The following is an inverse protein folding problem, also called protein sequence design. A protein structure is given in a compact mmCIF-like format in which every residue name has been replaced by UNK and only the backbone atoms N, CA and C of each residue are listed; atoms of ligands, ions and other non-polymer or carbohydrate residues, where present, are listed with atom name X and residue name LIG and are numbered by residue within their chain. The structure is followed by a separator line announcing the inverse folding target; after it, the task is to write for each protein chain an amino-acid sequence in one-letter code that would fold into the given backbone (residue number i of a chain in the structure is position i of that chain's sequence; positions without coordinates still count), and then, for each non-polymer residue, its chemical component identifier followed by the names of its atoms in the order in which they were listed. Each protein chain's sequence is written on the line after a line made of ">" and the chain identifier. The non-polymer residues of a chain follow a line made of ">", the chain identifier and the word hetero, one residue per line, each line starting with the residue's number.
data_IF_382096312079
#
_entry.id   IF_382096312079
#
_cell.length_a   1.000
_cell.length_b   1.000
_cell.length_c   1.000
_cell.angle_alpha   90.00
_cell.angle_beta   90.00
_cell.angle_gamma   90.00
#
_symmetry.space_group_name_H-M   'P 1'
#
loop_
_entity.id
_entity.type
_entity.pdbx_description
1 polymer ?
#
# COMPACT_ATOMS: atom_id res chain seq x y z
N UNK A 1 -0.30 -7.14 -20.33
CA UNK A 1 -0.82 -6.89 -19.15
C UNK A 1 0.09 -7.54 -18.25
N UNK A 2 -0.14 -6.57 -17.22
CA UNK A 2 1.04 -6.85 -16.22
C UNK A 2 0.59 -5.69 -14.79
N UNK A 3 1.15 -6.80 -13.76
CA UNK A 3 0.60 -5.71 -12.29
C UNK A 3 2.16 -5.42 -11.88
N UNK A 4 2.10 -4.45 -11.58
CA UNK A 4 2.86 -3.52 -10.82
C UNK A 4 2.79 -3.87 -9.10
N UNK A 5 3.52 -4.42 -8.45
CA UNK A 5 3.65 -3.76 -6.85
C UNK A 5 4.38 -3.35 -6.31
N UNK A 6 3.68 -2.44 -5.29
CA UNK A 6 5.37 -1.48 -4.55
C UNK A 6 5.22 -1.59 -3.28
N UNK A 7 6.22 -1.10 -3.40
CA UNK A 7 6.50 -1.43 -1.30
C UNK A 7 7.07 0.27 -1.23
N UNK A 8 6.65 1.43 -0.29
CA UNK A 8 6.56 2.10 -0.64
C UNK A 8 7.62 2.20 0.44
N UNK A 9 8.55 2.86 0.63
CA UNK A 9 9.73 3.78 2.14
C UNK A 9 8.98 5.28 2.41
N UNK A 10 9.48 5.41 3.38
CA UNK A 10 8.67 7.00 3.98
C UNK A 10 9.44 8.15 2.98
N UNK A 11 10.74 7.93 2.75
CA UNK A 11 11.90 8.91 1.87
C UNK A 11 12.84 8.29 1.45
N UNK A 12 13.35 8.55 0.37
CA UNK A 12 14.24 8.45 -0.38
C UNK A 12 15.63 8.11 0.02
N UNK A 13 16.29 8.44 1.67
CA UNK A 13 16.99 7.40 2.07
C UNK A 13 17.65 6.35 2.33
N UNK A 14 15.94 5.93 1.75
CA UNK A 14 15.77 4.26 1.77
C UNK A 14 15.19 4.27 0.83
N UNK A 15 15.60 3.19 -0.54
CA UNK A 15 15.13 2.04 -1.46
C UNK A 15 13.47 1.74 -1.15
N UNK A 16 12.39 2.15 -2.04
CA UNK A 16 11.46 1.21 -1.89
C UNK A 16 11.68 0.31 -3.09
N UNK A 17 11.05 -0.52 -3.08
CA UNK A 17 10.81 -1.82 -3.59
C UNK A 17 9.85 -1.95 -4.34
N UNK A 18 9.89 -2.93 -6.08
CA UNK A 18 8.61 -3.11 -6.72
C UNK A 18 8.91 -4.22 -7.37
N UNK A 19 7.98 -5.32 -7.70
CA UNK A 19 7.61 -6.35 -7.95
C UNK A 19 6.76 -6.17 -9.57
N UNK A 20 6.70 -6.93 -10.38
CA UNK A 20 6.19 -6.89 -11.83
C UNK A 20 5.75 -8.23 -12.27
N UNK A 21 4.16 -8.49 -11.97
CA UNK A 21 3.87 -10.02 -12.78
C UNK A 21 2.97 -9.61 -13.87
N UNK A 22 3.23 -10.73 -15.13
CA UNK A 22 3.31 -10.42 -16.47
C UNK A 22 1.29 -11.03 -15.95
N UNK A 23 0.73 -11.53 -16.94
CA UNK A 23 -0.52 -12.39 -17.04
C UNK A 23 -0.48 -13.70 -16.60
N UNK A 24 0.35 -14.40 -16.28
CA UNK A 24 0.66 -15.89 -15.50
C UNK A 24 0.83 -15.77 -14.15
N UNK A 25 0.97 -15.04 -13.54
CA UNK A 25 1.27 -14.14 -12.23
C UNK A 25 2.77 -14.56 -11.91
N UNK A 26 3.51 -14.82 -13.43
CA UNK A 26 4.94 -14.69 -13.02
C UNK A 26 6.19 -13.67 -12.85
N UNK A 27 6.64 -13.67 -11.47
CA UNK A 27 7.68 -12.60 -11.28
C UNK A 27 8.83 -12.17 -12.30
N UNK A 28 8.58 -11.10 -12.82
CA UNK A 28 9.31 -10.73 -14.54
C UNK A 28 10.28 -9.78 -14.18
N UNK A 29 10.04 -8.94 -13.10
CA UNK A 29 10.91 -8.26 -12.42
C UNK A 29 10.57 -7.82 -11.24
N UNK A 30 12.09 -7.81 -10.25
CA UNK A 30 12.20 -7.41 -8.83
C UNK A 30 12.91 -6.56 -8.34
N UNK A 31 12.80 -5.23 -8.27
CA UNK A 31 13.74 -4.52 -8.15
C UNK A 31 13.65 -3.11 -7.31
N UNK A 32 14.27 -2.02 -7.38
CA UNK A 32 14.41 -0.84 -6.08
C UNK A 32 14.47 0.24 -6.85
N UNK A 33 13.84 1.35 -6.17
CA UNK A 33 14.11 2.75 -6.70
C UNK A 33 14.13 3.89 -5.62
N UNK A 34 14.69 5.05 -5.40
CA UNK A 34 14.59 5.68 -4.46
C UNK A 34 14.12 7.19 -4.46
N UNK A 35 13.29 7.33 -6.04
CA UNK A 35 12.86 8.94 -6.31
C UNK A 35 11.62 9.16 -6.96
N UNK A 36 10.19 9.24 -6.39
CA UNK A 36 9.18 9.19 -7.08
C UNK A 36 9.23 9.58 -8.66
N UNK A 37 9.99 10.10 -9.31
CA UNK A 37 10.00 10.28 -10.58
C UNK A 37 10.73 9.21 -11.02
N UNK A 38 11.24 8.31 -10.55
CA UNK A 38 11.82 7.09 -11.13
C UNK A 38 10.17 5.90 -10.92
N UNK A 39 9.42 5.90 -10.39
CA UNK A 39 8.36 5.24 -9.77
C UNK A 39 7.49 5.73 -11.21
N UNK A 40 7.28 6.87 -11.02
CA UNK A 40 6.25 7.74 -12.69
C UNK A 40 6.56 7.58 -13.88
N UNK A 41 8.02 7.20 -14.27
CA UNK A 41 8.79 7.08 -15.28
C UNK A 41 8.63 5.12 -15.80
N UNK A 42 8.70 4.44 -14.75
CA UNK A 42 8.51 2.73 -14.25
C UNK A 42 6.88 2.65 -14.69
N UNK A 43 6.08 3.34 -14.37
CA UNK A 43 4.62 3.19 -14.40
C UNK A 43 4.66 3.58 -15.28
N UNK A 44 4.60 5.10 -16.59
CA UNK A 44 4.75 5.12 -17.53
C UNK A 44 5.47 4.45 -19.27
N UNK A 45 6.62 3.70 -19.08
CA UNK A 45 6.93 2.98 -19.45
C UNK A 45 6.42 1.73 -19.84
N UNK A 46 6.41 0.92 -18.21
CA UNK A 46 5.44 -0.55 -18.21
C UNK A 46 4.19 -0.43 -18.79
N UNK A 47 3.34 0.62 -18.51
CA UNK A 47 2.06 0.52 -18.82
C UNK A 47 1.08 -0.64 -17.96
N UNK A 48 1.26 -0.85 -16.68
CA UNK A 48 0.68 -1.78 -16.10
C UNK A 48 -0.89 -1.44 -16.14
N UNK A 49 -1.32 -2.92 -16.03
CA UNK A 49 -3.63 -2.80 -15.92
C UNK A 49 -3.48 -1.91 -14.49
N UNK A 50 -2.45 -2.59 -13.64
CA UNK A 50 -2.81 -2.46 -12.00
C UNK A 50 -1.71 -1.87 -11.31
N UNK A 51 -1.71 -0.71 -10.67
CA UNK A 51 -0.51 -0.47 -9.88
C UNK A 51 -1.09 -0.51 -8.62
N UNK A 52 -0.44 -1.75 -7.61
CA UNK A 52 -0.54 -2.11 -5.91
C UNK A 52 0.00 -1.22 -5.27
N UNK A 53 -0.23 -0.43 -4.68
CA UNK A 53 0.90 0.18 -3.36
C UNK A 53 0.47 -0.05 -2.08
N UNK A 54 1.86 -0.53 -1.18
CA UNK A 54 1.27 -0.98 -0.35
C UNK A 54 1.75 0.00 1.49
N UNK A 55 0.86 0.71 1.03
CA UNK A 55 0.65 2.45 1.95
C UNK A 55 -0.55 2.77 2.06
N UNK A 56 -1.02 3.54 2.67
CA UNK A 56 -2.50 3.88 3.13
C UNK A 56 -2.17 5.15 1.98
N UNK A 57 -3.27 5.52 1.04
CA UNK A 57 -3.58 5.93 -0.22
C UNK A 57 -4.47 7.30 0.00
N UNK A 58 -5.11 7.36 1.43
CA UNK A 58 -6.12 8.15 1.59
C UNK A 58 -5.93 8.92 2.99
N UNK A 59 -6.71 9.87 3.35
CA UNK A 59 -7.09 10.52 4.43
C UNK A 59 -7.73 10.19 5.10
N UNK A 60 -8.73 9.65 6.67
CA UNK A 60 -9.63 9.33 7.46
C UNK A 60 -10.84 10.69 6.94
N UNK A 61 -12.25 10.38 6.53
CA UNK A 61 -12.77 11.61 5.80
C UNK A 61 -12.87 12.01 7.45
N UNK A 62 -12.86 13.68 6.96
CA UNK A 62 -12.86 14.75 7.80
C UNK A 62 -12.17 15.65 8.05
N UNK A 63 -10.63 14.56 7.54
CA UNK A 63 -9.27 15.06 8.11
C UNK A 63 -8.82 15.93 6.93
N UNK A 64 -8.51 17.10 6.71
CA UNK A 64 -7.55 17.82 5.79
C UNK A 64 -5.95 17.46 5.72
N UNK A 65 -5.60 16.75 7.43
CA UNK A 65 -4.21 16.87 7.26
C UNK A 65 -3.79 16.24 8.51
N UNK A 66 -3.01 14.94 8.63
CA UNK A 66 -2.55 14.37 9.95
C UNK A 66 -1.74 15.71 10.97
N UNK A 67 -1.86 16.58 10.70
CA UNK A 67 -0.96 17.30 11.78
C UNK A 67 -2.13 17.41 13.28
N UNK A 68 -1.38 16.92 14.27
CA UNK A 68 -2.11 17.04 15.71
C UNK A 68 -2.47 18.73 16.21
N UNK A 69 -1.95 19.60 15.55
CA UNK A 69 -2.37 21.13 15.88
C UNK A 69 -3.65 21.72 15.37
N UNK A 70 -4.01 21.11 14.05
CA UNK A 70 -5.07 21.16 13.25
C UNK A 70 -6.48 20.44 14.15
N UNK A 71 -7.26 21.49 13.74
CA UNK A 71 -8.55 21.08 14.59
C UNK A 71 -9.94 20.34 13.55
N UNK A 72 -9.50 19.89 12.43
CA UNK A 72 -9.87 18.65 11.77
C UNK A 72 -10.16 17.57 12.02
N UNK A 73 -11.37 16.64 12.15
CA UNK A 73 -11.51 15.34 12.97
C UNK A 73 -12.36 14.59 12.24
N UNK A 74 -12.89 13.47 12.34
CA UNK A 74 -13.74 12.44 11.57
C UNK A 74 -15.09 13.13 11.45
N UNK A 75 -15.28 12.50 10.15
CA UNK A 75 -16.73 13.27 9.58
C UNK A 75 -17.97 12.44 10.90
N UNK A 76 -17.32 11.45 10.88
CA UNK A 76 -18.52 10.69 11.52
C UNK A 76 -17.99 10.57 13.19
N UNK A 77 -18.85 11.15 14.26
CA UNK A 77 -18.29 10.74 15.76
C UNK A 77 -18.34 9.68 15.78
N UNK A 78 -16.81 9.73 16.84
CA UNK A 78 -17.03 8.22 17.54
C UNK A 78 -15.93 7.39 16.71
N UNK A 79 -15.48 7.60 15.40
CA UNK A 79 -14.64 7.11 14.28
C UNK A 79 -13.10 6.85 14.70
N UNK A 80 -12.64 5.88 15.27
CA UNK A 80 -11.59 5.82 15.23
C UNK A 80 -10.34 5.75 14.02
N UNK A 81 -10.77 5.71 12.48
CA UNK A 81 -10.04 5.17 11.27
C UNK A 81 -10.63 4.97 10.41
N UNK A 82 -9.56 4.67 9.07
CA UNK A 82 -10.45 4.24 8.09
C UNK A 82 -11.09 3.47 7.77
N UNK A 83 -12.73 3.40 6.83
CA UNK A 83 -13.65 2.45 6.74
C UNK A 83 -12.68 0.86 6.69
N UNK A 84 -12.00 1.09 6.10
CA UNK A 84 -10.86 -0.49 5.92
C UNK A 84 -10.12 -0.96 6.92
N UNK A 85 -9.93 0.34 7.41
CA UNK A 85 -9.12 -0.40 9.03
C UNK A 85 -10.13 -0.71 10.31
N UNK A 86 -11.50 -0.41 10.43
CA UNK A 86 -12.37 -0.65 11.04
C UNK A 86 -12.67 -1.55 10.39
N UNK A 87 -12.99 -2.29 8.98
CA UNK A 87 -13.71 -3.85 8.96
C UNK A 87 -12.31 -4.56 8.90
N UNK A 88 -11.09 -4.76 8.68
CA UNK A 88 -9.86 -5.30 8.81
C UNK A 88 -9.64 -5.64 10.50
N UNK A 89 -10.28 -4.70 11.71
CA UNK A 89 -10.25 -4.86 13.19
C UNK A 89 -10.78 -5.81 13.78
N UNK A 90 -12.64 -5.90 12.45
CA UNK A 90 -13.54 -6.57 12.90
C UNK A 90 -13.40 -7.72 12.39
N UNK A 91 -12.21 -8.22 11.48
CA UNK A 91 -11.53 -9.46 11.01
C UNK A 91 -10.81 -10.09 12.16
N UNK A 92 -10.69 -9.56 12.88
CA UNK A 92 -9.12 -9.69 13.51
C UNK A 92 -7.82 -9.37 13.56
N UNK A 93 -7.68 -8.56 12.21
CA UNK A 93 -6.60 -8.62 11.43
C UNK A 93 -6.51 -6.95 11.72
N UNK A 94 -4.88 -7.38 12.35
CA UNK A 94 -4.41 -6.14 13.40
C UNK A 94 -4.13 -4.98 12.35
N UNK A 95 -4.22 -3.81 11.88
CA UNK A 95 -3.29 -3.08 11.05
C UNK A 95 -3.35 -1.52 12.03
N UNK A 96 -2.37 -0.27 11.71
CA UNK A 96 -1.83 0.49 12.20
C UNK A 96 -3.21 1.39 12.15
N UNK A 97 -3.61 1.99 12.29
CA UNK A 97 -5.35 2.94 11.91
C UNK A 97 -4.23 4.61 11.53
N UNK A 98 -4.52 5.06 10.86
CA UNK A 98 -4.41 6.48 9.79
C UNK A 98 -4.92 7.76 10.91
N UNK A 99 -3.99 8.19 11.50
CA UNK A 99 -4.96 9.46 12.47
C UNK A 99 -3.86 10.37 12.95
N UNK A 100 -4.04 11.57 13.52
CA UNK A 100 -3.21 12.76 13.85
C UNK A 100 -1.82 11.85 14.48
N UNK A 101 -1.81 10.77 15.02
CA UNK A 101 -0.59 10.18 15.81
C UNK A 101 -0.24 9.27 15.05
N UNK A 102 -0.59 9.07 14.02
CA UNK A 102 0.15 8.18 12.85
C UNK A 102 1.92 8.35 12.36
N UNK A 103 2.54 7.28 13.27
CA UNK A 103 4.08 6.88 13.30
C UNK A 103 4.69 7.06 11.60
N UNK A 104 3.76 7.19 10.84
CA UNK A 104 4.24 6.91 9.56
C UNK A 104 3.56 7.69 8.96
N UNK A 105 3.36 9.19 9.06
CA UNK A 105 2.59 10.66 8.36
C UNK A 105 3.76 10.97 6.81
N UNK A 106 4.74 10.10 6.80
CA UNK A 106 5.48 11.07 5.56
C UNK A 106 5.12 9.93 4.63
N UNK A 107 5.08 8.44 5.28
CA UNK A 107 4.78 7.49 3.92
C UNK A 107 3.30 7.81 3.69
N UNK A 108 2.35 8.13 4.40
CA UNK A 108 1.01 8.16 4.27
C UNK A 108 0.83 9.18 2.93
N UNK A 109 1.74 10.38 3.57
CA UNK A 109 1.40 11.54 2.39
C UNK A 109 2.44 11.22 1.18
N UNK A 110 3.37 10.47 0.87
CA UNK A 110 3.50 9.75 -0.17
C UNK A 110 2.98 9.25 -1.22
N UNK A 111 2.37 8.56 -0.45
CA UNK A 111 1.30 7.18 -0.96
C UNK A 111 0.30 7.92 -1.58
N UNK A 112 -0.53 8.87 -0.76
CA UNK A 112 -1.60 10.03 -1.06
C UNK A 112 -1.59 10.74 -2.61
N UNK A 113 0.11 11.15 -2.40
CA UNK A 113 0.40 12.08 -3.92
C UNK A 113 1.22 11.59 -4.89
N UNK A 114 1.58 10.53 -4.81
CA UNK A 114 2.10 9.26 -5.97
C UNK A 114 0.55 8.35 -6.42
N UNK A 115 -0.34 8.42 -5.60
CA UNK A 115 -1.90 7.28 -6.25
C UNK A 115 -2.62 8.96 -7.06
N UNK A 116 -2.40 9.46 -6.64
CA UNK A 116 -2.83 10.70 -6.66
C UNK A 116 -1.99 11.36 -8.46
N UNK A 117 -1.34 11.26 -8.38
CA UNK A 117 -0.44 11.77 -9.92
C UNK A 117 -0.80 10.94 -10.69
N UNK A 118 -0.72 9.47 -10.35
CA UNK A 118 -0.88 8.21 -10.99
C UNK A 118 -2.27 8.32 -11.83
N UNK A 119 -2.94 8.23 -10.59
CA UNK A 119 -4.61 8.08 -11.13
C UNK A 119 -4.67 9.06 -12.38
N UNK A 120 -4.62 10.61 -12.19
CA UNK A 120 -4.19 11.64 -12.80
C UNK A 120 -3.57 11.76 -14.39
N UNK A 121 -2.77 10.65 -14.23
CA UNK A 121 -1.95 10.55 -15.73
C UNK A 121 -2.69 8.81 -16.11
N UNK A 122 -4.07 8.53 -15.67
CA UNK A 122 -4.91 7.68 -16.87
C UNK A 122 -4.25 5.94 -15.79
N UNK A 123 -3.42 6.17 -14.63
CA UNK A 123 -3.64 4.49 -13.82
C UNK A 123 -4.13 3.88 -13.05
N UNK A 124 -4.43 2.61 -13.25
CA UNK A 124 -5.21 2.60 -12.45
C UNK A 124 -4.48 1.70 -10.65
N UNK A 125 -4.64 2.47 -9.74
CA UNK A 125 -4.34 2.33 -8.38
C UNK A 125 -5.11 2.15 -7.57
N UNK A 126 -4.33 0.83 -6.72
CA UNK A 126 -5.28 0.43 -5.44
C UNK A 126 -4.60 0.35 -4.13
N UNK A 127 -4.54 0.59 -2.64
CA UNK A 127 -4.09 0.91 -1.73
C UNK A 127 -3.57 -1.07 -1.20
N UNK A 128 -3.09 -1.47 -1.12
CA UNK A 128 -2.58 -3.02 -0.69
C UNK A 128 -2.37 -2.79 0.58
N UNK A 129 -2.87 -3.88 1.53
CA UNK A 129 -2.10 -4.05 2.65
C UNK A 129 -1.75 -5.56 3.07
N UNK A 130 -0.59 -6.10 2.55
CA UNK A 130 0.26 -7.22 2.22
C UNK A 130 0.01 -7.86 3.04
N UNK A 131 0.43 -7.91 4.46
CA UNK A 131 -0.40 -8.71 5.56
C UNK A 131 -1.72 -9.04 5.70
N UNK A 132 -2.76 -8.34 5.47
CA UNK A 132 -4.41 -8.66 5.64
C UNK A 132 -4.76 -9.34 3.96
N UNK A 133 -3.98 -9.07 2.95
CA UNK A 133 -4.37 -10.10 1.82
C UNK A 133 -3.58 -11.73 1.40
N UNK A 134 -2.66 -11.41 2.60
CA UNK A 134 -1.78 -12.66 3.02
C UNK A 134 -2.86 -13.45 3.80
N UNK A 135 -3.09 -13.13 4.75
CA UNK A 135 -4.02 -13.98 5.70
C UNK A 135 -5.36 -14.35 5.41
N UNK A 136 -5.48 -13.24 4.42
CA UNK A 136 -7.45 -13.72 3.77
C UNK A 136 -7.87 -14.64 3.09
N UNK A 137 -6.67 -14.45 2.04
CA UNK A 137 -6.00 -15.42 0.47
C UNK A 137 -5.97 -16.77 1.30
N UNK A 138 -4.52 -17.31 2.31
CA UNK A 138 -3.75 -18.08 2.47
C UNK A 138 -4.31 -18.65 3.73
N UNK A 139 -5.18 -17.91 4.61
CA UNK A 139 -5.53 -18.32 5.69
C UNK A 139 -4.53 -18.43 7.01
N UNK A 140 -4.54 -18.78 8.15
CA UNK A 140 -3.70 -18.32 9.26
C UNK A 140 -2.63 -19.40 9.53
N UNK A 141 -2.82 -20.24 8.85
CA UNK A 141 -1.54 -21.02 8.54
C UNK A 141 0.08 -21.32 7.30
N UNK A 142 -0.08 -20.11 7.13
CA UNK A 142 0.84 -19.24 6.08
C UNK A 142 2.04 -19.11 7.11
N UNK A 143 3.17 -19.16 5.98
CA UNK A 143 4.37 -19.45 7.05
C UNK A 143 4.90 -17.69 7.42
N UNK A 144 5.60 -17.03 8.21
CA UNK A 144 6.29 -15.94 8.76
C UNK A 144 6.35 -15.70 7.72
N UNK A 145 6.21 -14.08 7.34
CA UNK A 145 7.12 -13.45 6.57
C UNK A 145 8.18 -13.29 5.47
N UNK A 146 9.04 -13.79 6.76
CA UNK A 146 10.22 -14.25 6.92
C UNK A 146 10.85 -15.05 6.48
N UNK A 147 9.91 -16.05 6.23
CA UNK A 147 10.64 -17.39 6.34
C UNK A 147 10.66 -17.38 4.81
N UNK A 148 11.21 -18.17 4.01
CA UNK A 148 11.76 -18.62 2.61
C UNK A 148 10.26 -19.71 1.76
N UNK A 149 10.45 -20.25 3.06
CA UNK A 149 9.32 -21.40 3.02
C UNK A 149 7.51 -20.30 2.68
N UNK A 150 7.39 -19.24 3.03
CA UNK A 150 6.40 -18.49 3.05
C UNK A 150 6.27 -17.88 1.63
N UNK A 151 7.23 -18.05 0.61
CA UNK A 151 6.97 -18.03 -0.57
C UNK A 151 6.53 -19.38 -1.64
N UNK A 152 7.18 -20.28 -1.44
CA UNK A 152 6.75 -21.56 -1.79
C UNK A 152 5.52 -21.68 -1.29
N UNK A 153 4.63 -21.57 -0.59
CA UNK A 153 3.58 -22.18 0.39
C UNK A 153 2.81 -21.00 -0.68
N UNK A 154 2.68 -20.10 -0.99
CA UNK A 154 2.41 -18.79 -1.55
C UNK A 154 1.79 -19.39 -3.32
N UNK A 155 2.85 -19.59 -3.41
CA UNK A 155 3.29 -20.25 -5.18
C UNK A 155 2.27 -21.76 -5.27
N UNK A 156 2.06 -22.05 -4.36
CA UNK A 156 1.54 -24.03 -4.10
C UNK A 156 0.54 -23.72 -3.66
N UNK A 157 -0.49 -22.97 -3.70
CA UNK A 157 -1.56 -22.62 -3.24
C UNK A 157 -2.22 -21.18 -4.14
#
# INVERSE_FOLDING_TARGET
>A
MSVLGVDLRASSKKPSSFAVLDTQSHLTELSSFYEDSELIKLVDDLQPDLVAIGAPLNLPSGFCCLDQTCDCRFSVSDRKGRLLELELAKMGISCFYTNKGSIIRDLIYRGIRLSKMLRESGHNVIEVYPHATKMLLFGDKVPPKNSAISVSYMIGH
#
